data_IF_494947118980
#
_entry.id   IF_494947118980
#
_cell.length_a   1.000
_cell.length_b   1.000
_cell.length_c   1.000
_cell.angle_alpha   90.00
_cell.angle_beta   90.00
_cell.angle_gamma   90.00
#
_symmetry.space_group_name_H-M   'P 1'
#
loop_
_entity.id
_entity.type
_entity.pdbx_description
1 polymer ?
#
# COMPACT_ATOMS: atom_id res chain seq x y z
N UNK A 1 57.44 1.27 -12.96
CA UNK A 1 57.72 2.77 -13.49
C UNK A 1 56.51 3.35 -13.53
N UNK A 2 56.43 4.68 -12.49
CA UNK A 2 55.40 5.97 -12.38
C UNK A 2 54.21 5.93 -13.54
N UNK A 3 52.97 6.13 -12.32
CA UNK A 3 51.95 6.62 -12.63
C UNK A 3 52.03 7.72 -12.13
N UNK A 4 51.47 8.85 -12.56
CA UNK A 4 51.57 10.47 -12.27
C UNK A 4 50.33 10.45 -11.93
N UNK A 5 50.03 11.11 -10.52
CA UNK A 5 48.87 11.80 -9.86
C UNK A 5 48.47 13.00 -10.77
N UNK A 6 47.20 13.33 -11.13
CA UNK A 6 46.55 14.35 -11.89
C UNK A 6 45.87 15.40 -10.32
N UNK A 7 46.43 16.06 -9.86
CA UNK A 7 45.84 16.58 -9.05
C UNK A 7 45.10 17.85 -9.15
N UNK A 8 43.60 17.67 -8.96
CA UNK A 8 42.80 19.22 -9.61
C UNK A 8 42.41 19.67 -8.18
N UNK A 9 42.64 20.99 -7.68
CA UNK A 9 42.78 21.96 -6.85
C UNK A 9 41.77 22.59 -7.32
N UNK A 10 40.02 22.29 -6.54
CA UNK A 10 39.05 23.26 -6.51
C UNK A 10 39.04 23.90 -5.16
N UNK A 11 38.61 24.81 -4.58
CA UNK A 11 38.94 25.77 -3.40
C UNK A 11 37.57 25.63 -2.96
N UNK A 12 37.35 25.85 -1.78
CA UNK A 12 36.79 26.19 -0.68
C UNK A 12 35.30 26.28 -0.77
N UNK A 13 34.53 25.40 -0.40
CA UNK A 13 33.33 25.79 -0.02
C UNK A 13 33.06 24.95 1.19
N UNK A 14 32.17 25.76 2.07
CA UNK A 14 31.69 24.87 3.42
C UNK A 14 31.34 23.94 3.58
N UNK A 15 31.00 22.68 4.09
CA UNK A 15 30.49 21.25 3.80
C UNK A 15 28.95 21.78 5.00
N UNK A 16 28.14 22.26 4.80
CA UNK A 16 27.08 22.77 5.37
C UNK A 16 26.19 22.54 5.15
N UNK A 17 26.15 22.25 3.00
CA UNK A 17 24.50 22.07 2.76
C UNK A 17 24.57 21.12 1.20
N UNK A 18 25.22 19.95 1.55
CA UNK A 18 25.29 18.83 0.87
C UNK A 18 24.69 17.95 1.44
N UNK A 19 23.79 17.79 2.81
CA UNK A 19 22.92 16.82 3.88
C UNK A 19 21.41 16.95 2.41
N UNK A 20 21.24 17.49 2.09
CA UNK A 20 19.53 17.81 1.69
C UNK A 20 19.74 17.31 0.06
N UNK A 21 20.56 16.85 -0.27
CA UNK A 21 19.87 16.75 -1.91
C UNK A 21 20.29 14.81 -2.13
N UNK A 22 20.06 14.06 -1.26
CA UNK A 22 20.16 12.36 -1.45
C UNK A 22 18.63 12.08 -0.88
N UNK A 23 17.63 12.52 -1.11
CA UNK A 23 16.31 12.66 -0.84
C UNK A 23 15.64 12.28 -1.76
N UNK A 24 15.96 12.75 -2.82
CA UNK A 24 15.33 12.53 -4.45
C UNK A 24 15.58 11.48 -5.28
N UNK A 25 14.57 10.79 -5.42
CA UNK A 25 14.39 9.12 -6.34
C UNK A 25 14.97 8.27 -6.04
N UNK A 26 14.11 7.53 -5.00
CA UNK A 26 13.47 6.37 -5.35
C UNK A 26 12.05 6.40 -5.43
N UNK A 27 11.49 6.81 -6.57
CA UNK A 27 10.27 6.97 -7.47
C UNK A 27 10.23 4.97 -7.76
N UNK A 28 10.04 4.10 -7.17
CA UNK A 28 10.28 2.70 -7.74
C UNK A 28 8.74 2.26 -8.60
N UNK A 29 9.05 2.53 -9.59
CA UNK A 29 7.94 2.08 -10.91
C UNK A 29 7.85 1.15 -10.52
N UNK A 30 6.29 1.47 -9.61
CA UNK A 30 5.61 -0.07 -9.16
C UNK A 30 5.10 -0.51 -10.37
N UNK A 31 5.50 -1.89 -10.57
CA UNK A 31 5.49 -2.73 -11.18
C UNK A 31 4.42 -3.31 -10.08
N UNK A 32 3.08 -3.56 -11.01
CA UNK A 32 2.07 -4.12 -10.83
C UNK A 32 2.46 -5.46 -9.98
N UNK A 33 1.76 -6.07 -8.82
CA UNK A 33 2.59 -7.00 -7.86
C UNK A 33 3.13 -6.67 -6.78
N UNK A 34 4.64 -6.20 -6.81
CA UNK A 34 5.77 -6.38 -6.09
C UNK A 34 6.45 -5.25 -5.10
N UNK A 35 4.87 -4.06 -4.75
CA UNK A 35 5.35 -3.43 -3.88
C UNK A 35 5.15 -3.96 -2.30
N UNK A 36 6.21 -4.37 -1.81
CA UNK A 36 6.59 -4.83 -0.86
C UNK A 36 6.46 -3.77 0.19
N UNK A 37 5.92 -3.22 0.66
CA UNK A 37 6.39 -2.17 1.45
C UNK A 37 7.62 -2.87 2.40
N UNK A 38 8.85 -2.58 3.13
CA UNK A 38 10.04 -3.29 4.05
C UNK A 38 9.24 -3.17 5.19
N UNK A 39 8.90 -4.18 5.63
CA UNK A 39 7.84 -4.89 6.86
C UNK A 39 7.36 -6.31 6.54
N UNK A 40 8.32 -7.29 6.53
CA UNK A 40 7.52 -8.65 5.87
C UNK A 40 6.90 -8.96 7.27
N UNK A 41 5.70 -9.07 7.27
CA UNK A 41 4.54 -9.42 8.17
C UNK A 41 3.85 -10.31 6.59
N UNK A 42 3.10 -11.69 7.54
CA UNK A 42 2.02 -12.08 6.86
C UNK A 42 1.11 -11.19 6.55
N UNK A 43 0.95 -11.36 5.00
CA UNK A 43 0.07 -11.16 4.26
C UNK A 43 -1.63 -11.76 4.70
N UNK A 44 -2.04 -11.25 5.29
CA UNK A 44 -4.02 -12.04 5.11
C UNK A 44 -4.99 -11.85 4.30
N UNK A 45 -4.62 -10.66 3.82
CA UNK A 45 -5.72 -10.09 2.86
C UNK A 45 -5.33 -8.72 1.89
N UNK A 46 -5.24 -9.07 0.29
CA UNK A 46 -5.45 -8.26 -0.33
C UNK A 46 -6.61 -7.21 -0.81
N UNK A 47 -6.80 -6.30 -1.37
CA UNK A 47 -7.61 -5.69 -2.05
C UNK A 47 -7.28 -5.54 -4.21
N UNK A 48 -7.60 -6.96 -4.22
CA UNK A 48 -7.55 -6.82 -5.89
C UNK A 48 -7.59 -6.27 -6.80
N UNK A 49 -9.05 -5.61 -6.21
CA UNK A 49 -9.91 -4.38 -7.22
C UNK A 49 -9.67 -2.90 -6.67
N UNK A 50 -8.89 -2.70 -5.83
CA UNK A 50 -8.02 -1.74 -5.84
C UNK A 50 -7.13 -1.15 -6.90
N UNK A 51 -6.23 -2.33 -6.81
CA UNK A 51 -5.44 -2.21 -8.32
C UNK A 51 -5.90 -1.97 -9.35
N UNK A 52 -6.75 -2.50 -10.05
CA UNK A 52 -7.78 -2.52 -10.94
C UNK A 52 -8.62 -1.52 -11.46
N UNK A 53 -9.16 -0.63 -10.08
CA UNK A 53 -9.85 0.56 -10.56
C UNK A 53 -8.70 1.79 -9.89
N UNK A 54 -7.37 1.84 -10.01
CA UNK A 54 -7.17 2.76 -8.97
C UNK A 54 -5.69 2.93 -9.63
N UNK A 55 -4.85 3.95 -10.11
CA UNK A 55 -3.55 4.22 -10.15
C UNK A 55 -2.86 4.27 -8.35
N UNK A 56 -2.21 3.49 -7.48
CA UNK A 56 -1.74 3.97 -6.47
C UNK A 56 -0.72 4.68 -6.54
N UNK A 57 -0.55 5.59 -6.17
CA UNK A 57 0.51 6.69 -6.35
C UNK A 57 0.99 6.78 -4.92
N UNK A 58 0.86 6.49 -3.49
CA UNK A 58 1.49 6.13 -2.00
C UNK A 58 0.90 5.37 -1.09
N UNK A 59 1.52 4.45 -0.37
CA UNK A 59 1.23 3.64 -0.06
C UNK A 59 1.57 4.18 1.78
N UNK A 60 0.71 3.99 2.84
CA UNK A 60 0.89 4.81 3.91
C UNK A 60 0.92 3.03 5.15
N UNK A 61 1.42 3.31 5.70
CA UNK A 61 1.42 1.88 7.25
C UNK A 61 0.76 2.54 7.97
N UNK A 62 -0.47 2.12 8.06
CA UNK A 62 -1.76 2.20 9.20
C UNK A 62 -1.50 1.07 10.36
N UNK A 63 -1.85 1.58 11.52
CA UNK A 63 -2.00 0.44 12.67
C UNK A 63 -3.88 0.49 12.81
N UNK A 64 -4.56 -0.74 13.35
CA UNK A 64 -5.55 -0.36 13.48
C UNK A 64 -6.37 -0.47 14.77
N UNK A 65 -7.35 0.27 14.93
CA UNK A 65 -7.93 -0.23 16.27
C UNK A 65 -8.83 -1.27 16.34
N UNK A 66 -8.60 -2.29 16.71
CA UNK A 66 -9.94 -3.34 16.56
C UNK A 66 -9.85 -4.30 17.98
N UNK A 67 -10.90 -4.71 17.99
CA UNK A 67 -11.73 -5.54 18.89
C UNK A 67 -11.06 -6.80 19.16
N UNK A 68 -11.09 -7.70 20.37
CA UNK A 68 -10.62 -8.46 20.55
C UNK A 68 -11.41 -10.12 19.61
N UNK A 69 -12.12 -9.68 19.36
CA UNK A 69 -13.21 -10.67 18.25
C UNK A 69 -12.61 -10.61 16.76
N UNK A 70 -12.62 -9.11 16.67
CA UNK A 70 -12.02 -8.96 15.48
C UNK A 70 -10.54 -9.17 14.99
N UNK A 71 -9.58 -9.51 15.72
CA UNK A 71 -7.94 -9.67 15.55
C UNK A 71 -7.93 -10.89 15.12
N UNK A 72 -9.03 -12.13 16.43
CA UNK A 72 -8.87 -13.42 16.30
C UNK A 72 -9.47 -13.66 14.30
N UNK A 73 -10.31 -13.07 14.40
CA UNK A 73 -10.59 -13.39 12.71
C UNK A 73 -10.10 -13.10 11.89
N UNK A 74 -9.35 -11.95 12.04
CA UNK A 74 -8.03 -11.52 10.79
C UNK A 74 -6.96 -12.81 10.87
N UNK A 75 -6.58 -12.82 11.67
CA UNK A 75 -5.59 -14.22 11.81
C UNK A 75 -6.18 -15.41 11.43
N UNK A 76 -7.14 -15.83 11.44
CA UNK A 76 -8.24 -16.87 10.56
C UNK A 76 -8.31 -16.11 9.34
N UNK A 77 -8.05 -15.01 8.81
CA UNK A 77 -7.86 -14.74 7.33
C UNK A 77 -9.28 -14.07 7.00
N UNK A 78 -10.11 -14.38 7.96
CA UNK A 78 -11.63 -14.18 7.69
C UNK A 78 -12.22 -12.12 7.09
N UNK A 79 -10.95 -11.56 6.62
CA UNK A 79 -11.26 -10.29 6.34
C UNK A 79 -11.35 -10.36 4.46
N UNK A 80 -12.38 -9.34 3.99
CA UNK A 80 -12.53 -8.98 3.01
C UNK A 80 -12.41 -7.07 2.72
N UNK A 81 -11.34 -6.30 1.82
CA UNK A 81 -11.15 -4.82 1.41
C UNK A 81 -12.12 -5.30 0.23
N UNK A 82 -12.67 -5.71 -0.57
CA UNK A 82 -12.76 -5.41 -1.96
C UNK A 82 -13.30 -3.73 -2.09
N UNK A 83 -14.58 -3.37 -0.84
CA UNK A 83 -15.55 -2.16 -1.40
C UNK A 83 -14.92 -1.18 -0.06
N UNK A 84 -14.01 -1.56 0.60
CA UNK A 84 -13.46 -0.61 1.71
C UNK A 84 -12.89 0.46 1.08
N UNK A 85 -12.99 1.97 1.72
CA UNK A 85 -12.39 2.85 1.75
C UNK A 85 -12.19 3.39 2.51
N UNK A 86 -11.16 4.80 2.73
CA UNK A 86 -10.79 5.46 4.03
C UNK A 86 -11.29 6.56 3.76
N UNK A 87 -11.42 7.20 4.93
CA UNK A 87 -12.14 8.67 5.27
C UNK A 87 -11.30 9.82 6.44
N UNK A 88 -10.43 10.68 6.01
CA UNK A 88 -10.21 11.84 6.77
C UNK A 88 -11.59 12.47 7.41
N UNK A 89 -11.65 12.47 9.14
CA UNK A 89 -12.57 13.10 9.86
C UNK A 89 -11.60 13.76 11.00
N UNK A 90 -12.18 14.79 11.06
CA UNK A 90 -11.35 15.69 12.18
C UNK A 90 -10.18 15.25 13.12
N UNK A 91 -9.53 15.22 11.47
CA UNK A 91 -7.86 15.06 12.04
C UNK A 91 -7.57 13.47 12.26
N UNK A 92 -8.02 12.62 12.34
CA UNK A 92 -8.24 11.54 12.19
C UNK A 92 -8.83 10.59 10.91
N UNK A 93 -8.53 9.25 10.43
CA UNK A 93 -8.41 8.38 9.14
C UNK A 93 -9.16 7.33 9.55
N UNK A 94 -10.20 6.76 8.82
CA UNK A 94 -11.39 6.01 9.41
C UNK A 94 -11.38 5.64 8.49
N UNK A 95 -11.81 3.79 8.43
CA UNK A 95 -11.89 3.18 7.76
C UNK A 95 -13.50 2.41 7.50
N UNK A 96 -14.43 2.36 6.29
CA UNK A 96 -15.56 1.84 6.13
C UNK A 96 -15.75 0.84 4.87
N UNK A 97 -16.80 0.35 5.50
CA UNK A 97 -17.05 -1.00 4.35
C UNK A 97 -16.06 -1.88 4.55
N UNK A 98 -14.79 -2.24 5.32
CA UNK A 98 -14.08 -3.76 5.81
C UNK A 98 -15.15 -4.86 6.56
N UNK A 99 -15.49 -5.24 5.78
CA UNK A 99 -15.85 -6.59 6.40
C UNK A 99 -14.76 -7.72 6.81
N UNK A 100 -14.77 -7.46 8.43
CA UNK A 100 -14.28 -8.78 9.25
C UNK A 100 -15.26 -10.07 9.63
N UNK A 101 -15.09 -11.17 9.41
CA UNK A 101 -16.33 -11.75 9.90
C UNK A 101 -16.47 -12.34 11.51
N UNK A 102 -17.56 -12.95 11.69
CA UNK A 102 -17.85 -12.97 13.05
C UNK A 102 -16.72 -13.92 13.48
N UNK A 103 -16.23 -14.02 14.73
CA UNK A 103 -15.55 -15.28 15.67
C UNK A 103 -16.27 -16.29 16.34
N UNK A 104 -16.36 -17.04 15.68
CA UNK A 104 -17.42 -18.39 15.91
C UNK A 104 -17.59 -18.86 17.10
N UNK A 105 -16.22 -18.59 18.11
CA UNK A 105 -16.27 -18.94 19.21
C UNK A 105 -16.76 -17.38 20.15
N UNK A 106 -16.99 -16.46 19.76
CA UNK A 106 -17.02 -14.96 20.34
C UNK A 106 -18.13 -14.88 21.10
N UNK A 107 -19.09 -15.94 20.77
CA UNK A 107 -20.89 -15.50 21.17
C UNK A 107 -21.50 -14.38 20.62
N UNK A 108 -21.86 -13.73 21.71
CA UNK A 108 -22.54 -12.39 22.19
C UNK A 108 -21.45 -11.55 21.67
N UNK A 109 -20.50 -11.37 22.17
CA UNK A 109 -19.27 -10.70 22.29
C UNK A 109 -18.33 -10.17 20.65
N UNK A 110 -19.33 -10.77 19.64
CA UNK A 110 -19.25 -10.35 18.24
C UNK A 110 -19.60 -9.21 18.23
N UNK A 111 -18.89 -7.92 17.04
CA UNK A 111 -19.43 -6.83 16.75
C UNK A 111 -19.83 -6.78 15.50
N UNK A 112 -20.55 -5.51 14.96
CA UNK A 112 -20.96 -5.67 13.73
C UNK A 112 -19.85 -5.84 12.44
N UNK A 113 -19.69 -7.03 11.96
CA UNK A 113 -18.74 -6.76 10.61
C UNK A 113 -18.34 -5.66 9.16
N UNK A 114 -19.22 -4.78 9.89
CA UNK A 114 -18.97 -3.55 8.79
C UNK A 114 -18.62 -2.39 9.71
N UNK A 115 -18.73 -2.40 10.39
CA UNK A 115 -18.20 -1.33 11.50
C UNK A 115 -17.01 -0.43 10.92
N UNK A 116 -17.46 0.81 11.22
CA UNK A 116 -15.96 1.59 10.83
C UNK A 116 -15.12 1.71 12.23
N UNK A 117 -13.81 1.27 11.60
CA UNK A 117 -12.93 1.60 12.12
C UNK A 117 -11.72 2.62 11.92
N UNK A 118 -11.22 3.09 13.34
CA UNK A 118 -10.10 3.79 12.98
C UNK A 118 -8.61 3.39 12.39
N UNK A 119 -8.06 4.22 12.07
CA UNK A 119 -6.79 3.75 11.51
C UNK A 119 -5.83 4.43 12.29
N UNK A 120 -5.06 4.05 12.63
CA UNK A 120 -3.50 4.91 13.42
C UNK A 120 -2.05 5.51 12.54
N UNK A 121 -2.49 6.55 12.60
CA UNK A 121 -0.95 6.70 11.42
C UNK A 121 -0.07 8.51 12.40
N UNK A 122 1.01 8.50 11.49
CA UNK A 122 1.66 9.59 11.99
C UNK A 122 0.99 10.99 11.53
N UNK A 123 1.16 12.00 12.71
CA UNK A 123 0.06 13.24 12.46
C UNK A 123 0.88 14.00 11.43
N UNK A 124 1.80 13.79 10.67
CA UNK A 124 2.11 14.82 8.90
C UNK A 124 1.82 13.67 8.34
N UNK A 125 1.64 12.41 8.25
CA UNK A 125 0.85 11.41 7.60
C UNK A 125 -0.93 11.48 7.09
N UNK A 126 -1.69 12.00 8.11
CA UNK A 126 -2.82 12.30 8.17
C UNK A 126 -2.76 13.87 7.78
N UNK A 127 -1.79 14.65 8.15
CA UNK A 127 -1.71 16.37 7.06
C UNK A 127 -1.91 16.30 5.96
N UNK A 128 -0.60 15.06 5.52
CA UNK A 128 -0.56 15.11 3.82
C UNK A 128 -1.67 14.86 3.26
N UNK A 129 -2.25 13.22 4.25
CA UNK A 129 -3.87 12.70 3.37
C UNK A 129 -4.80 13.61 3.21
N UNK A 130 -5.47 14.38 4.39
CA UNK A 130 -6.48 15.62 4.75
C UNK A 130 -5.99 16.46 3.56
N UNK A 131 -4.86 17.13 3.17
CA UNK A 131 -4.55 17.87 1.30
C UNK A 131 -5.16 16.85 0.26
N UNK A 132 -4.39 15.82 0.26
CA UNK A 132 -4.83 15.41 -0.97
C UNK A 132 -5.95 14.68 -1.14
N UNK A 133 -6.66 14.55 0.34
CA UNK A 133 -8.03 13.89 -0.31
C UNK A 133 -9.13 14.78 -0.45
N UNK A 134 -8.47 16.25 -0.58
CA UNK A 134 -9.61 17.48 -1.08
C UNK A 134 -9.27 17.63 -2.32
N UNK A 135 -8.43 16.94 -2.74
CA UNK A 135 -8.40 16.92 -4.58
C UNK A 135 -8.62 16.25 -5.49
N UNK A 136 -9.45 16.55 -5.95
CA UNK A 136 -10.52 16.26 -7.14
C UNK A 136 -10.09 15.00 -8.16
N UNK A 137 -10.24 13.56 -7.28
CA UNK A 137 -9.77 12.48 -8.37
C UNK A 137 -8.78 11.55 -7.44
N UNK A 138 -8.57 12.16 -6.22
CA UNK A 138 -8.34 11.09 -5.33
C UNK A 138 -8.99 9.97 -4.25
N UNK A 139 -8.45 9.08 -3.48
CA UNK A 139 -9.27 8.52 -3.01
C UNK A 139 -8.72 7.54 -1.83
N UNK A 140 -8.87 7.37 -0.61
CA UNK A 140 -7.97 6.64 0.34
C UNK A 140 -8.35 5.10 -0.02
N UNK A 141 -7.60 4.37 -0.64
CA UNK A 141 -8.04 2.65 -0.56
C UNK A 141 -7.43 1.99 0.07
N UNK A 142 -7.60 0.85 1.19
CA UNK A 142 -7.12 0.04 1.57
C UNK A 142 -6.62 -1.37 0.58
N UNK A 143 -5.25 -1.39 0.61
CA UNK A 143 -4.56 -2.10 -0.27
C UNK A 143 -4.67 -3.71 0.01
N UNK A 144 -4.05 -3.34 1.35
CA UNK A 144 -3.58 -5.35 2.06
C UNK A 144 -3.53 -5.13 3.48
N UNK A 145 -4.27 -6.09 4.39
CA UNK A 145 -3.93 -6.43 5.62
C UNK A 145 -2.94 -7.22 5.77
N UNK A 146 -2.07 -7.37 6.42
CA UNK A 146 -0.81 -8.00 7.10
C UNK A 146 0.17 -7.98 8.66
N UNK A 147 0.01 -9.31 9.18
CA UNK A 147 0.41 -9.39 10.72
C UNK A 147 2.06 -8.69 10.70
N UNK A 148 2.30 -7.91 11.52
CA UNK A 148 3.98 -7.46 11.78
C UNK A 148 4.02 -7.39 13.38
N UNK A 149 4.76 -7.80 13.91
CA UNK A 149 4.80 -8.16 14.85
C UNK A 149 3.67 -8.69 15.87
N UNK A 150 2.64 -9.36 15.65
CA UNK A 150 1.88 -9.81 16.10
C UNK A 150 0.33 -8.99 16.08
N UNK A 151 0.89 -7.70 15.58
CA UNK A 151 -0.07 -6.52 15.42
C UNK A 151 -1.01 -6.60 13.86
N UNK A 152 -2.01 -6.59 13.97
CA UNK A 152 -2.66 -6.16 12.44
C UNK A 152 -2.49 -4.39 11.85
N UNK A 153 -1.68 -4.91 10.90
CA UNK A 153 -1.31 -3.18 9.79
C UNK A 153 -2.20 -3.41 8.27
N UNK A 154 -2.62 -2.12 8.34
CA UNK A 154 -2.85 -1.99 7.03
C UNK A 154 -1.90 -0.81 6.39
N UNK A 155 -1.85 -1.50 4.69
CA UNK A 155 -1.51 -0.52 3.52
C UNK A 155 -2.49 0.07 3.35
N UNK A 156 -2.33 1.44 2.92
CA UNK A 156 -3.61 2.45 3.04
C UNK A 156 -2.94 3.12 1.75
N UNK A 157 -3.60 3.03 0.64
CA UNK A 157 -3.01 3.63 -0.45
C UNK A 157 -3.97 5.26 -0.84
N UNK A 158 -2.96 6.02 -1.58
CA UNK A 158 -3.26 6.95 -1.97
C UNK A 158 -3.59 7.14 -3.67
N UNK A 159 -4.88 6.94 -3.89
CA UNK A 159 -5.54 6.21 -5.25
C UNK A 159 -6.23 7.40 -5.96
N UNK A 160 -5.64 7.17 -7.44
CA UNK A 160 -6.56 7.75 -8.16
C UNK A 160 -7.15 7.34 -8.98
N UNK A 161 -8.23 7.16 -9.58
CA UNK A 161 -9.54 6.38 -10.17
C UNK A 161 -8.95 6.25 -11.87
N UNK A 162 -8.66 4.92 -12.09
CA UNK A 162 -8.45 4.77 -13.79
C UNK A 162 -9.51 5.37 -14.47
N UNK A 163 -9.73 5.69 -15.76
CA UNK A 163 -10.21 5.94 -16.84
C UNK A 163 -10.75 4.58 -17.34
N UNK A 164 -11.60 4.17 -18.06
CA UNK A 164 -12.15 3.02 -19.09
C UNK A 164 -11.07 2.44 -19.91
N UNK A 165 -10.35 3.48 -20.35
CA UNK A 165 -9.17 3.62 -21.45
C UNK A 165 -8.05 2.56 -20.64
N UNK A 166 -7.48 3.15 -19.66
CA UNK A 166 -6.64 2.62 -19.24
C UNK A 166 -6.79 1.35 -18.34
N UNK A 167 -8.05 1.16 -17.90
CA UNK A 167 -8.33 -0.62 -17.26
C UNK A 167 -8.11 -1.29 -19.06
N UNK A 168 -8.84 -0.83 -19.66
CA UNK A 168 -8.75 -2.07 -21.17
C UNK A 168 -7.14 -2.41 -21.35
N UNK A 169 -6.40 -1.08 -21.34
CA UNK A 169 -4.92 -1.41 -21.86
C UNK A 169 -4.09 -2.37 -20.37
N UNK A 170 -4.42 -2.08 -19.63
CA UNK A 170 -3.94 -2.97 -17.95
C UNK A 170 -4.60 -4.41 -18.64
N UNK A 171 -5.63 -4.53 -18.66
CA UNK A 171 -6.22 -6.09 -19.21
C UNK A 171 -5.33 -6.15 -20.40
N UNK A 172 -4.97 -5.59 -21.15
CA UNK A 172 -4.37 -6.47 -22.72
C UNK A 172 -3.08 -6.81 -22.22
N UNK A 173 -2.57 -5.52 -21.39
CA UNK A 173 -0.94 -5.95 -20.77
C UNK A 173 -0.86 -7.29 -20.28
N UNK A 174 -1.87 -7.34 -19.49
CA UNK A 174 -1.77 -8.86 -18.19
C UNK A 174 -2.26 -9.94 -19.55
N UNK A 175 -2.85 -9.68 -20.32
CA UNK A 175 -2.85 -10.77 -21.40
C UNK A 175 -1.65 -11.43 -22.05
N UNK A 176 -1.19 -10.32 -22.55
CA UNK A 176 0.27 -10.57 -23.59
C UNK A 176 1.65 -11.00 -21.99
N UNK A 177 1.35 -10.45 -20.96
CA UNK A 177 2.07 -10.88 -20.38
C UNK A 177 2.57 -12.62 -19.94
N UNK A 178 0.95 -13.25 -19.66
CA UNK A 178 0.75 -14.58 -19.25
C UNK A 178 1.01 -14.86 -20.42
N UNK A 179 0.68 -14.88 -21.71
CA UNK A 179 0.56 -15.44 -23.18
C UNK A 179 2.28 -15.68 -23.13
N UNK A 180 2.85 -14.62 -22.63
CA UNK A 180 4.81 -14.44 -22.88
C UNK A 180 5.33 -15.73 -22.17
N UNK A 181 4.23 -15.60 -20.99
CA UNK A 181 5.27 -16.70 -19.63
C UNK A 181 4.63 -17.79 -19.90
N UNK A 182 3.15 -18.35 -20.59
CA UNK A 182 3.15 -19.33 -21.04
C UNK A 182 4.25 -20.29 -22.04
N UNK A 183 4.45 -19.46 -23.59
CA UNK A 183 5.38 -19.52 -23.95
C UNK A 183 6.74 -20.34 -23.57
N UNK A 184 7.09 -19.26 -22.95
CA UNK A 184 8.46 -19.60 -22.06
C UNK A 184 8.52 -21.16 -21.02
N UNK A 185 7.41 -21.41 -20.48
CA UNK A 185 7.08 -22.33 -19.59
C UNK A 185 7.42 -23.97 -20.90
N UNK A 186 6.64 -23.38 -21.74
CA UNK A 186 6.61 -24.50 -22.82
C UNK A 186 8.01 -24.93 -23.49
N UNK A 187 8.38 -23.88 -23.94
CA UNK A 187 10.08 -24.24 -24.37
C UNK A 187 10.80 -25.03 -23.23
N UNK A 188 10.76 -24.31 -22.31
CA UNK A 188 11.63 -25.20 -21.17
C UNK A 188 11.31 -26.98 -20.68
N UNK A 189 9.89 -27.02 -21.01
CA UNK A 189 9.85 -28.51 -20.93
C UNK A 189 9.98 -29.66 -22.31
N UNK A 190 10.23 -28.62 -23.09
CA UNK A 190 11.24 -29.64 -24.32
C UNK A 190 12.63 -29.93 -24.32
#
# INVERSE_FOLDING_TARGET
MKSEAFSFFIGGLRASHFRFFITFVTIVKIEEGRYMPKGTGKVIAQNKKAFHDYFIEETYEAGLVLQGTEIKSIRAGRVNLKDAFARVHNGEVWVHNMHISTYEQGNRFNHDPLRTRKLLLHKKEIEKLTGASKETGYALVPVRIYLKNGFAKMALGLAKGKKQYDKRNDLKEKEAKREIARAFRDRQKM
#
